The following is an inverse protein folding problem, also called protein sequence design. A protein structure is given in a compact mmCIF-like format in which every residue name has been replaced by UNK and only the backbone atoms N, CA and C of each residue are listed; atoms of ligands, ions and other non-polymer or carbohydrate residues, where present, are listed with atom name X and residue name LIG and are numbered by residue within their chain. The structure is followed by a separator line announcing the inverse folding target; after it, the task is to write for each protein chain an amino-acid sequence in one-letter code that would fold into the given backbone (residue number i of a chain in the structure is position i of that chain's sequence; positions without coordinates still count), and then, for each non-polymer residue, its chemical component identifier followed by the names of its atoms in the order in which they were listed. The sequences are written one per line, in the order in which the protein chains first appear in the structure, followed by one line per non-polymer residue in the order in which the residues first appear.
data_IF_313305454480
#
_entry.id   IF_313305454480
#
_cell.length_a   1.000
_cell.length_b   1.000
_cell.length_c   1.000
_cell.angle_alpha   90.00
_cell.angle_beta   90.00
_cell.angle_gamma   90.00
#
_symmetry.space_group_name_H-M   'P 1'
#
loop_
_entity.id
_entity.type
_entity.pdbx_description
1 polymer ?
#
# COMPACT_ATOMS: atom_id res chain seq x y z
N UNK A 1 -0.30 1.29 -35.45
CA UNK A 1 -0.51 2.04 -34.23
C UNK A 1 -0.12 0.77 -32.90
N UNK A 2 -0.41 -0.32 -33.74
CA UNK A 2 -0.40 -1.15 -32.10
C UNK A 2 1.37 -1.65 -32.48
N UNK A 3 1.96 -2.05 -33.25
CA UNK A 3 2.92 -2.70 -33.92
C UNK A 3 3.89 -1.88 -33.55
N UNK A 4 4.00 -0.03 -33.16
CA UNK A 4 4.72 0.93 -32.59
C UNK A 4 5.34 1.20 -31.17
N UNK A 5 3.64 0.90 -30.79
CA UNK A 5 3.77 0.42 -29.12
C UNK A 5 4.36 -1.03 -28.89
N UNK A 6 4.56 -1.56 -29.49
CA UNK A 6 4.85 -2.70 -28.76
C UNK A 6 6.50 -3.01 -29.08
N UNK A 7 7.09 -2.24 -29.51
CA UNK A 7 8.21 -1.93 -30.14
C UNK A 7 9.29 -0.96 -28.97
N UNK A 8 8.14 0.02 -28.72
CA UNK A 8 8.63 0.70 -27.40
C UNK A 8 8.53 0.02 -26.07
N UNK A 9 7.97 -1.34 -25.88
CA UNK A 9 7.38 -1.29 -24.86
C UNK A 9 8.71 -2.66 -24.82
N UNK A 10 9.51 -3.22 -26.20
CA UNK A 10 10.10 -4.10 -26.05
C UNK A 10 11.68 -3.21 -25.91
N UNK A 11 11.91 -2.29 -26.29
CA UNK A 11 13.20 -1.48 -25.65
C UNK A 11 12.97 -0.64 -24.92
N UNK A 12 12.19 -0.21 -23.81
CA UNK A 12 12.11 -0.37 -22.69
C UNK A 12 11.86 -1.83 -21.58
N UNK A 13 11.66 -2.71 -21.65
CA UNK A 13 11.82 -4.30 -20.97
C UNK A 13 13.38 -4.53 -21.41
N UNK A 14 14.19 -4.28 -22.31
CA UNK A 14 15.37 -4.71 -22.95
C UNK A 14 15.31 -6.16 -23.49
N UNK A 15 14.22 -6.99 -23.82
CA UNK A 15 13.74 -8.26 -24.60
C UNK A 15 14.48 -7.92 -25.81
N UNK A 16 15.59 -8.52 -26.23
CA UNK A 16 16.08 -8.36 -27.54
C UNK A 16 15.77 -10.10 -27.66
N UNK A 17 14.92 -10.36 -28.82
CA UNK A 17 14.18 -11.49 -28.91
C UNK A 17 15.25 -12.53 -29.93
N UNK A 18 16.85 -12.17 -30.66
CA UNK A 18 17.65 -12.35 -31.08
C UNK A 18 18.51 -13.12 -30.16
N UNK A 19 18.43 -12.89 -29.07
CA UNK A 19 19.07 -14.27 -28.49
C UNK A 19 18.34 -15.36 -27.39
N UNK A 20 17.87 -16.13 -27.79
CA UNK A 20 17.11 -17.34 -27.69
C UNK A 20 17.53 -17.83 -26.53
N UNK A 21 18.31 -17.18 -25.64
CA UNK A 21 19.15 -17.64 -23.96
C UNK A 21 19.36 -16.79 -23.34
N UNK A 22 18.31 -16.06 -22.84
CA UNK A 22 18.90 -15.06 -21.43
C UNK A 22 19.71 -16.26 -20.87
N UNK A 23 21.21 -16.16 -21.18
CA UNK A 23 21.93 -16.51 -20.12
C UNK A 23 21.90 -16.02 -18.65
N UNK A 24 21.82 -16.59 -18.10
CA UNK A 24 21.52 -16.30 -16.07
C UNK A 24 22.99 -15.74 -15.84
N UNK A 25 23.21 -14.38 -15.61
CA UNK A 25 24.53 -14.02 -15.51
C UNK A 25 24.60 -14.72 -13.80
N UNK A 26 25.59 -15.06 -14.08
CA UNK A 26 25.87 -16.00 -12.99
C UNK A 26 26.02 -15.00 -11.58
N UNK A 27 26.83 -14.09 -11.65
CA UNK A 27 26.81 -13.45 -10.81
C UNK A 27 25.61 -12.52 -9.95
N UNK A 28 24.53 -12.44 -10.38
CA UNK A 28 23.09 -12.00 -10.22
C UNK A 28 22.81 -12.76 -8.68
N UNK A 29 22.86 -12.40 -7.64
CA UNK A 29 22.22 -12.42 -6.39
C UNK A 29 20.50 -12.65 -6.77
N UNK A 30 19.99 -14.20 -6.89
CA UNK A 30 18.61 -14.39 -6.89
C UNK A 30 18.00 -14.34 -5.61
N UNK A 31 18.46 -14.48 -4.77
CA UNK A 31 18.46 -14.11 -3.21
C UNK A 31 17.94 -12.54 -2.84
N UNK A 32 18.74 -11.94 -3.11
CA UNK A 32 18.86 -10.40 -3.10
C UNK A 32 17.90 -9.92 -3.64
N UNK A 33 17.49 -10.46 -4.89
CA UNK A 33 16.65 -9.78 -6.16
C UNK A 33 14.87 -9.90 -5.41
N UNK A 34 14.87 -11.22 -4.88
CA UNK A 34 13.77 -11.53 -4.29
C UNK A 34 13.32 -10.88 -3.20
N UNK A 35 14.40 -10.86 -2.21
CA UNK A 35 14.15 -9.91 -1.19
C UNK A 35 13.77 -8.24 -1.37
N UNK A 36 14.33 -8.18 -2.47
CA UNK A 36 14.68 -6.57 -2.66
C UNK A 36 12.49 -6.53 -3.56
N UNK A 37 11.97 -7.74 -4.07
CA UNK A 37 10.72 -8.04 -4.55
C UNK A 37 9.47 -7.80 -3.35
N UNK A 38 9.99 -8.78 -2.25
CA UNK A 38 9.30 -8.76 -1.44
C UNK A 38 9.15 -7.70 -0.46
N UNK A 39 10.08 -6.87 -0.37
CA UNK A 39 9.90 -5.45 0.47
C UNK A 39 9.33 -4.59 -0.41
N UNK A 40 9.42 -4.52 -1.61
CA UNK A 40 9.29 -3.42 -2.57
C UNK A 40 7.17 -3.43 -2.55
N UNK A 41 6.79 -5.29 -2.64
CA UNK A 41 5.63 -5.74 -2.49
C UNK A 41 4.66 -5.07 -0.93
N UNK A 42 5.70 -5.49 0.34
CA UNK A 42 5.14 -5.07 1.38
C UNK A 42 4.83 -3.54 1.29
N UNK A 43 6.21 -2.72 0.81
CA UNK A 43 5.60 -1.01 0.94
C UNK A 43 4.64 -0.72 0.18
N UNK A 44 4.49 -1.16 -1.22
CA UNK A 44 2.83 -1.14 -1.80
C UNK A 44 1.77 -1.48 -1.47
N UNK A 45 1.23 -2.63 -0.48
CA UNK A 45 0.41 -3.11 -0.12
C UNK A 45 0.19 -1.68 1.64
N UNK A 46 1.23 -1.69 2.20
CA UNK A 46 1.42 -0.89 3.22
C UNK A 46 0.47 0.58 2.82
N UNK A 47 1.18 0.92 1.90
CA UNK A 47 0.46 2.29 1.57
C UNK A 47 -0.81 2.55 1.15
N UNK A 48 -1.34 1.34 0.28
CA UNK A 48 -2.53 0.92 -0.13
C UNK A 48 -3.32 1.21 0.95
N UNK A 49 -3.12 0.20 1.99
CA UNK A 49 -3.96 -0.01 3.17
C UNK A 49 -3.65 1.41 4.39
N UNK A 50 -3.30 1.87 4.30
CA UNK A 50 -2.40 3.54 4.81
C UNK A 50 -3.96 4.55 4.45
N UNK A 51 -4.08 4.73 2.43
CA UNK A 51 -4.66 5.22 2.08
C UNK A 51 -6.39 5.06 1.94
N UNK A 52 -6.61 3.26 2.20
CA UNK A 52 -7.87 3.03 2.62
C UNK A 52 -8.51 3.72 3.75
N UNK A 53 -7.30 3.39 5.12
CA UNK A 53 -7.68 3.50 6.56
C UNK A 53 -7.79 5.11 6.28
N UNK A 54 -6.97 5.87 6.01
CA UNK A 54 -7.12 7.08 6.07
C UNK A 54 -8.82 8.21 5.19
N UNK A 55 -8.60 7.21 4.36
CA UNK A 55 -9.82 7.77 3.55
C UNK A 55 -11.39 7.44 4.39
N UNK A 56 -11.26 6.34 5.24
CA UNK A 56 -12.16 5.77 6.08
C UNK A 56 -12.68 7.11 7.24
N UNK A 57 -11.10 7.08 7.63
CA UNK A 57 -11.58 8.10 8.92
C UNK A 57 -12.03 9.55 8.18
N UNK A 58 -11.43 9.72 7.24
CA UNK A 58 -11.86 11.27 6.76
C UNK A 58 -13.66 11.38 5.81
N UNK A 59 -13.96 10.38 5.64
CA UNK A 59 -15.66 10.32 5.48
C UNK A 59 -16.22 10.09 6.86
N UNK A 60 -15.48 9.72 7.95
CA UNK A 60 -16.50 9.70 9.19
C UNK A 60 -16.85 10.93 9.69
N UNK A 61 -15.61 12.15 9.57
CA UNK A 61 -15.91 13.00 10.67
C UNK A 61 -15.49 13.48 11.78
N UNK A 62 -15.53 14.34 12.50
CA UNK A 62 -14.88 14.60 13.84
C UNK A 62 -16.18 14.64 15.08
N UNK A 63 -17.04 13.50 14.82
CA UNK A 63 -17.83 13.20 15.98
C UNK A 63 -17.79 12.78 16.95
N UNK A 64 -17.53 12.71 18.51
CA UNK A 64 -17.19 12.40 20.05
C UNK A 64 -17.97 11.37 19.63
N UNK A 65 -19.18 11.07 19.82
CA UNK A 65 -20.49 9.68 20.05
C UNK A 65 -20.15 8.62 19.00
N UNK A 66 -19.42 9.12 17.88
CA UNK A 66 -19.16 8.24 16.69
C UNK A 66 -17.85 7.47 16.86
N UNK A 67 -17.10 7.77 17.94
CA UNK A 67 -15.58 7.29 17.61
C UNK A 67 -15.39 5.85 17.62
N UNK A 68 -16.32 5.09 18.63
CA UNK A 68 -16.18 3.43 18.78
C UNK A 68 -17.06 2.85 17.38
N UNK A 69 -17.54 3.95 16.73
CA UNK A 69 -17.85 3.35 15.41
C UNK A 69 -16.83 3.59 14.33
N UNK A 70 -16.11 4.89 14.97
CA UNK A 70 -15.02 4.71 13.13
C UNK A 70 -13.94 3.94 13.33
N UNK A 71 -13.16 4.11 14.64
CA UNK A 71 -12.79 2.84 14.88
C UNK A 71 -12.96 1.15 14.33
N UNK A 72 -14.26 1.09 14.91
CA UNK A 72 -14.52 -0.09 14.28
C UNK A 72 -15.07 -0.25 12.59
N UNK A 73 -15.42 0.83 12.18
CA UNK A 73 -15.63 0.84 10.70
C UNK A 73 -14.15 1.02 10.04
N UNK A 74 -13.14 1.28 10.30
CA UNK A 74 -11.85 1.48 9.93
C UNK A 74 -11.24 -0.04 10.19
N UNK A 75 -11.40 -0.92 11.05
CA UNK A 75 -10.89 -2.58 11.47
C UNK A 75 -11.53 -3.16 10.31
N UNK A 76 -12.72 -2.91 10.54
CA UNK A 76 -13.66 -4.06 9.45
C UNK A 76 -13.62 -3.72 7.97
N UNK A 77 -13.05 -2.17 7.84
CA UNK A 77 -13.12 -2.14 6.65
C UNK A 77 -11.89 -2.38 5.88
N UNK A 78 -10.56 -2.40 6.60
CA UNK A 78 -9.71 -2.57 6.71
C UNK A 78 -9.50 -4.15 5.83
N UNK A 79 -9.96 -5.15 6.71
CA UNK A 79 -10.19 -6.69 7.10
C UNK A 79 -10.93 -6.68 5.57
N UNK A 80 -12.04 -6.48 5.78
CA UNK A 80 -12.78 -7.09 4.58
C UNK A 80 -12.10 -6.32 2.65
N UNK A 81 -11.56 -5.73 2.72
CA UNK A 81 -10.06 -5.28 1.49
C UNK A 81 -9.31 -5.84 1.62
N UNK A 82 -8.55 -6.11 2.58
CA UNK A 82 -7.96 -7.33 2.55
C UNK A 82 -7.93 -8.60 2.22
N UNK A 83 -9.33 -9.28 2.94
CA UNK A 83 -9.75 -10.33 2.44
C UNK A 83 -9.51 -9.88 0.92
N UNK A 84 -10.47 -8.97 0.21
CA UNK A 84 -11.11 -8.89 -1.25
C UNK A 84 -9.41 -9.27 -1.88
N UNK A 85 -8.51 -8.14 -1.64
CA UNK A 85 -7.09 -8.28 -1.84
C UNK A 85 -6.28 -9.87 -2.18
N UNK A 86 -6.42 -10.61 -1.09
CA UNK A 86 -6.06 -11.78 -0.76
C UNK A 86 -6.61 -12.87 -1.94
N UNK A 87 -8.05 -12.47 -2.17
CA UNK A 87 -8.99 -13.25 -3.02
C UNK A 87 -8.40 -13.12 -4.68
N UNK A 88 -8.48 -11.59 -4.94
CA UNK A 88 -7.84 -11.66 -6.43
C UNK A 88 -6.54 -11.68 -6.50
N UNK A 89 -5.43 -11.70 -5.88
CA UNK A 89 -4.35 -12.12 -5.74
C UNK A 89 -4.37 -14.18 -6.40
N UNK A 90 -4.91 -14.61 -5.28
CA UNK A 90 -5.84 -15.87 -5.45
C UNK A 90 -6.01 -16.54 -7.00
N UNK A 91 -7.11 -15.71 -6.99
CA UNK A 91 -7.62 -15.45 -8.70
C UNK A 91 -6.66 -15.40 -9.54
N UNK A 92 -6.06 -14.58 -9.57
CA UNK A 92 -4.81 -14.13 -10.61
C UNK A 92 -3.95 -15.52 -10.23
N UNK A 93 -3.40 -15.99 -9.82
CA UNK A 93 -2.42 -16.92 -9.61
C UNK A 93 -2.84 -18.36 -9.91
N UNK A 94 -4.02 -18.25 -9.83
CA UNK A 94 -4.94 -19.91 -9.85
C UNK A 94 -5.42 -19.51 -11.83
N UNK A 95 -5.63 -18.65 -12.51
CA UNK A 95 -5.59 -17.85 -14.10
C UNK A 95 -4.36 -18.71 -14.51
N UNK A 96 -3.18 -18.16 -14.21
CA UNK A 96 -1.50 -18.17 -14.77
C UNK A 96 -1.23 -19.65 -14.13
N UNK A 97 -1.65 -20.32 -13.01
CA UNK A 97 -0.99 -21.67 -12.94
C UNK A 97 -1.89 -22.71 -13.46
N UNK A 98 -2.92 -22.46 -13.95
CA UNK A 98 -3.88 -23.04 -14.79
C UNK A 98 -4.28 -24.52 -14.08
N UNK A 99 -4.53 -24.08 -12.49
CA UNK A 99 -4.59 -25.39 -11.43
C UNK A 99 -5.50 -24.63 -10.61
N UNK A 100 -6.21 -25.61 -9.34
CA UNK A 100 -6.73 -24.92 -7.85
C UNK A 100 -5.16 -24.56 -7.19
N UNK A 101 -5.03 -23.46 -6.23
CA UNK A 101 -4.01 -23.61 -5.35
C UNK A 101 -4.37 -24.40 -4.09
N UNK A 102 -3.25 -24.94 -3.28
CA UNK A 102 -3.54 -25.87 -2.14
C UNK A 102 -3.34 -24.58 -0.60
N UNK A 103 -4.47 -25.13 0.21
CA UNK A 103 -4.39 -24.42 1.19
C UNK A 103 -2.71 -23.78 1.93
N UNK A 104 -1.58 -24.45 1.55
CA UNK A 104 -0.76 -23.50 1.75
C UNK A 104 -0.16 -22.67 1.02
N UNK A 105 -0.42 -22.70 -0.23
CA UNK A 105 -0.46 -21.68 -1.08
C UNK A 105 -0.71 -20.26 -1.21
N UNK A 106 -2.61 -20.56 -0.65
CA UNK A 106 -3.54 -19.27 -0.44
C UNK A 106 -2.65 -19.26 0.94
N UNK A 107 -2.24 -19.52 2.28
CA UNK A 107 -2.17 -19.05 3.16
C UNK A 107 -0.58 -18.61 3.04
N UNK A 108 0.32 -18.45 2.12
CA UNK A 108 1.19 -17.81 1.54
C UNK A 108 0.90 -16.09 0.86
N UNK A 109 0.09 -16.64 0.30
CA UNK A 109 -0.24 -15.35 -0.47
C UNK A 109 -1.11 -14.10 0.88
N UNK A 110 -2.19 -15.01 1.26
CA UNK A 110 -2.32 -14.29 2.84
C UNK A 110 -1.49 -13.24 3.29
N UNK A 111 -0.31 -14.33 3.87
CA UNK A 111 1.06 -13.70 4.53
C UNK A 111 1.81 -12.89 4.03
N UNK A 112 1.80 -12.56 2.80
CA UNK A 112 2.64 -11.76 1.34
C UNK A 112 1.36 -10.24 1.90
N UNK A 113 0.52 -10.12 1.85
CA UNK A 113 -0.39 -8.97 1.72
C UNK A 113 -0.54 -8.58 3.15
N UNK A 114 -0.22 -9.28 4.69
CA UNK A 114 -0.34 -9.09 5.21
C UNK A 114 0.19 -7.02 5.95
N UNK A 115 1.19 -6.73 5.31
CA UNK A 115 1.01 -5.38 5.63
C UNK A 115 0.23 -4.24 5.34
N UNK A 116 -0.60 -4.82 4.22
CA UNK A 116 -1.90 -4.19 4.08
C UNK A 116 -2.77 -3.99 4.81
N UNK A 117 -2.92 -4.51 5.54
CA UNK A 117 -3.89 -4.67 7.03
C UNK A 117 -3.20 -3.95 7.98
N UNK A 118 -1.78 -4.22 8.24
CA UNK A 118 -0.82 -3.42 9.30
C UNK A 118 -0.76 -2.16 9.09
N UNK A 119 -0.65 -1.60 7.75
CA UNK A 119 -0.87 -0.06 7.80
C UNK A 119 -2.06 0.82 8.58
N UNK A 120 -3.37 -0.16 8.08
CA UNK A 120 -4.09 0.86 8.87
C UNK A 120 -4.19 0.81 10.66
N UNK A 121 -2.70 0.15 11.42
CA UNK A 121 -2.54 0.50 12.52
C UNK A 121 -2.28 1.75 13.58
N UNK A 122 -1.54 2.48 12.65
CA UNK A 122 -1.11 3.78 12.45
C UNK A 122 -2.22 4.92 12.72
N UNK A 123 -3.51 4.79 12.22
CA UNK A 123 -4.72 5.10 11.46
C UNK A 123 -5.52 4.90 12.97
N UNK A 124 -5.62 3.65 13.16
CA UNK A 124 -6.31 3.13 14.18
C UNK A 124 -6.17 3.36 15.43
N UNK A 125 -5.05 3.99 15.86
CA UNK A 125 -4.36 4.00 17.13
C UNK A 125 -4.66 4.96 17.71
N UNK A 126 -4.65 5.94 17.14
CA UNK A 126 -5.28 7.37 17.33
C UNK A 126 -6.71 7.73 18.10
N UNK A 127 -7.74 6.72 17.04
CA UNK A 127 -9.25 6.47 17.66
C UNK A 127 -9.22 5.54 18.96
N UNK A 128 -8.14 4.25 19.03
CA UNK A 128 -8.00 3.88 20.64
C UNK A 128 -8.23 4.77 21.05
N UNK A 129 -6.91 5.26 21.80
CA UNK A 129 -6.78 6.43 22.18
C UNK A 129 -7.78 7.55 22.69
N UNK A 130 -8.48 8.23 21.68
CA UNK A 130 -9.36 9.17 22.00
C UNK A 130 -10.21 8.05 22.50
N UNK A 131 -10.64 6.85 22.51
CA UNK A 131 -11.69 6.18 23.25
C UNK A 131 -11.42 5.53 24.47
N UNK A 132 -10.16 5.15 25.06
CA UNK A 132 -9.60 5.34 26.28
C UNK A 132 -9.24 6.53 27.15
N UNK A 133 -9.86 7.49 26.23
CA UNK A 133 -9.65 9.27 27.33
C UNK A 133 -8.26 9.30 26.87
N UNK A 134 -7.46 8.83 26.43
CA UNK A 134 -5.91 9.38 26.36
C UNK A 134 -5.74 11.01 25.41
N UNK A 135 -6.60 10.72 24.67
CA UNK A 135 -6.56 12.33 24.30
C UNK A 135 -8.18 12.82 23.94
N UNK A 136 -8.73 13.81 23.62
CA UNK A 136 -9.51 14.52 23.56
C UNK A 136 -10.31 13.94 22.53
N UNK A 137 -11.59 13.22 22.71
CA UNK A 137 -12.49 12.29 21.64
C UNK A 137 -12.74 13.36 20.12
N UNK A 138 -12.90 14.56 20.59
CA UNK A 138 -12.88 15.72 19.47
C UNK A 138 -11.60 15.92 18.41
N UNK A 139 -10.45 15.26 18.99
CA UNK A 139 -9.28 15.58 18.34
C UNK A 139 -9.03 14.11 17.38
N UNK A 140 -9.33 13.30 17.98
CA UNK A 140 -9.12 11.95 17.61
C UNK A 140 -8.85 11.54 16.38
N UNK A 141 -10.18 12.07 15.94
CA UNK A 141 -10.17 11.70 14.07
C UNK A 141 -9.12 12.42 13.30
N UNK A 142 -8.91 13.79 13.85
CA UNK A 142 -8.07 14.53 13.32
C UNK A 142 -6.96 13.81 13.19
N UNK A 143 -6.26 13.50 14.55
CA UNK A 143 -5.08 13.22 15.01
C UNK A 143 -5.11 11.69 14.11
N UNK A 144 -5.68 10.81 14.02
CA UNK A 144 -5.64 9.91 13.02
C UNK A 144 -5.33 9.92 11.59
N UNK A 145 -5.95 11.02 11.06
CA UNK A 145 -6.02 11.21 9.54
C UNK A 145 -4.39 12.27 9.36
N UNK A 146 -4.21 13.15 10.34
CA UNK A 146 -2.91 13.47 10.17
C UNK A 146 -1.37 12.53 10.43
N UNK A 147 -1.58 11.64 11.42
CA UNK A 147 -1.00 10.39 11.58
C UNK A 147 -0.85 9.43 9.73
N UNK A 148 -2.22 9.26 9.88
CA UNK A 148 -2.17 8.64 8.28
C UNK A 148 -1.18 9.13 6.71
N UNK A 149 -1.72 10.51 7.09
CA UNK A 149 -1.44 11.59 5.70
C UNK A 149 0.13 11.58 6.18
N UNK A 150 1.04 11.63 7.56
CA UNK A 150 1.78 11.34 7.61
C UNK A 150 2.66 10.35 7.45
N UNK A 151 1.94 9.22 8.16
CA UNK A 151 2.70 7.59 6.82
C UNK A 151 2.98 7.52 5.44
N UNK A 152 1.86 8.28 4.89
CA UNK A 152 2.14 8.29 3.17
C UNK A 152 3.49 9.26 3.14
N UNK A 153 3.79 10.04 3.61
CA UNK A 153 4.90 10.93 3.33
C UNK A 153 6.23 10.07 3.80
N UNK A 154 6.27 9.33 5.03
CA UNK A 154 7.07 8.55 5.55
C UNK A 154 7.66 7.50 4.49
N UNK A 155 6.56 6.61 3.77
CA UNK A 155 6.47 5.43 2.96
C UNK A 155 7.36 6.24 1.63
N UNK A 156 7.06 7.23 1.21
CA UNK A 156 7.59 7.89 -0.09
C UNK A 156 8.87 8.29 0.35
N UNK A 157 9.51 9.01 1.13
CA UNK A 157 10.95 9.19 1.85
C UNK A 157 11.85 7.50 1.91
N UNK A 158 10.94 6.67 2.24
CA UNK A 158 11.94 5.44 2.32
C UNK A 158 11.78 4.77 1.04
N UNK A 159 11.16 4.73 0.13
CA UNK A 159 11.10 4.23 -1.17
C UNK A 159 12.15 5.63 -2.36
N UNK A 160 12.25 6.70 -2.14
CA UNK A 160 13.08 7.52 -2.42
C UNK A 160 14.77 7.28 -2.19
N UNK A 161 14.77 7.04 -0.66
CA UNK A 161 15.83 6.85 -0.34
C UNK A 161 16.45 4.87 -0.45
N UNK A 162 15.34 4.16 -0.69
CA UNK A 162 15.86 3.17 -1.59
C UNK A 162 16.24 2.99 -3.04
N UNK A 163 15.83 4.04 -3.20
CA UNK A 163 15.99 3.98 -5.24
C UNK A 163 17.86 4.52 -5.30
N UNK A 164 18.34 4.67 -3.83
CA UNK A 164 19.46 5.45 -4.00
C UNK A 164 20.11 6.57 -5.07
N UNK A 165 19.01 7.34 -5.71
CA UNK A 165 19.28 8.53 -6.82
C UNK A 165 19.35 10.06 -6.15
N UNK A 166 19.53 9.98 -5.11
CA UNK A 166 19.92 11.19 -4.51
C UNK A 166 18.75 11.51 -3.69
N UNK A 167 18.83 12.95 -2.96
CA UNK A 167 17.82 13.82 -2.34
C UNK A 167 16.93 14.00 -3.27
N UNK A 168 16.93 14.25 -4.55
CA UNK A 168 15.92 14.70 -5.32
C UNK A 168 14.94 13.58 -5.73
N UNK A 169 15.57 12.58 -5.82
CA UNK A 169 14.09 11.05 -5.77
C UNK A 169 13.60 10.83 -4.27
N UNK A 170 14.43 11.20 -3.37
CA UNK A 170 13.53 11.46 -2.01
C UNK A 170 12.20 12.31 -2.02
N UNK A 171 12.74 13.60 -1.95
CA UNK A 171 11.77 14.69 -2.35
C UNK A 171 10.61 14.47 -2.94
N UNK A 172 10.95 13.93 -4.57
CA UNK A 172 9.56 13.91 -5.21
C UNK A 172 9.07 12.70 -4.94
N UNK A 173 9.69 10.91 -4.39
CA UNK A 173 8.80 9.91 -3.82
C UNK A 173 8.01 10.73 -2.97
N UNK A 174 8.36 11.14 -1.66
CA UNK A 174 7.78 11.85 -1.21
C UNK A 174 6.77 13.00 -0.97
N UNK A 175 6.75 14.05 -2.22
CA UNK A 175 5.48 14.81 -2.91
C UNK A 175 4.51 13.87 -3.29
N UNK A 176 5.10 12.61 -4.14
CA UNK A 176 4.20 11.65 -4.65
C UNK A 176 3.00 11.08 -4.12
N UNK A 177 3.87 10.35 -3.17
CA UNK A 177 2.84 9.24 -2.10
C UNK A 177 2.22 10.21 -1.40
N UNK A 178 2.84 11.44 -0.64
CA UNK A 178 2.03 12.44 0.10
C UNK A 178 1.22 12.98 -0.27
N UNK A 179 1.19 13.28 -1.57
CA UNK A 179 -0.24 13.87 -2.21
C UNK A 179 -1.38 13.26 -2.21
N UNK A 180 -1.24 11.81 -2.16
CA UNK A 180 -2.55 10.93 -2.21
C UNK A 180 -2.92 11.43 -0.51
N UNK A 181 -2.69 11.69 0.38
CA UNK A 181 -2.85 12.03 1.91
C UNK A 181 -3.62 13.15 2.11
N UNK A 182 -2.57 14.36 0.72
CA UNK A 182 -3.00 15.82 1.19
C UNK A 182 -4.58 15.63 0.03
N UNK A 183 -4.53 14.75 -0.82
CA UNK A 183 -6.09 15.03 -1.67
C UNK A 183 -6.94 14.65 -0.67
N UNK A 184 -7.15 13.62 -0.22
CA UNK A 184 -7.76 13.19 0.96
C UNK A 184 -8.17 13.88 2.13
N UNK A 185 -7.20 15.15 2.61
CA UNK A 185 -7.33 16.16 3.13
C UNK A 185 -8.64 17.17 2.59
N UNK A 186 -8.04 17.60 1.43
CA UNK A 186 -9.00 18.18 0.33
C UNK A 186 -10.46 17.60 0.45
N UNK A 187 -10.74 16.47 -0.28
CA UNK A 187 -11.75 16.00 -0.22
C UNK A 187 -12.52 16.31 1.01
N UNK A 188 -12.02 15.69 2.18
CA UNK A 188 -12.96 16.21 3.41
C UNK A 188 -13.01 17.87 3.51
N UNK A 189 -12.03 18.52 3.39
CA UNK A 189 -12.70 19.81 3.68
C UNK A 189 -13.61 20.49 2.31
N UNK A 190 -13.90 19.66 1.04
CA UNK A 190 -14.55 19.78 0.19
C UNK A 190 -15.85 19.26 0.47
N UNK A 191 -16.15 18.06 1.12
CA UNK A 191 -17.53 17.37 1.52
C UNK A 191 -18.19 17.86 3.25
N UNK A 192 -17.70 18.43 3.65
CA UNK A 192 -17.30 19.05 5.25
C UNK A 192 -17.62 20.40 5.11
#
# INVERSE_FOLDING_TARGET
MSEQFDHEIEKIVGIDESSGAVEADPDVDHAALRDSEHQAHRIAGAIYGTILATTVVAAIGPEPEKLSRALAVVLVTSAVFYAAHVYSVVVGARMVARRHLTGPEVGAIAAAEWPMLQSSWPVALPLLLGKLGVIPDAAATDVAMLVGIGALFVYGVLIGVREGRGAMSVVLNALVVGSFGLLILALKVLVH
#
